data_IF_077557190568
#
_entry.id   IF_077557190568
#
_cell.length_a   1.000
_cell.length_b   1.000
_cell.length_c   1.000
_cell.angle_alpha   90.00
_cell.angle_beta   90.00
_cell.angle_gamma   90.00
#
_symmetry.space_group_name_H-M   'P 1'
#
loop_
_entity.id
_entity.type
_entity.pdbx_description
1 polymer ?
#
# COMPACT_ATOMS: atom_id res chain seq x y z
N UNK A 1 -36.46 -15.59 28.88
CA UNK A 1 -35.16 -15.60 29.61
C UNK A 1 -34.39 -14.53 29.41
N UNK A 2 -34.06 -13.46 29.85
CA UNK A 2 -33.07 -12.57 29.88
C UNK A 2 -31.82 -12.40 30.09
N UNK A 3 -30.50 -12.56 29.38
CA UNK A 3 -29.18 -12.82 29.53
C UNK A 3 -28.70 -11.10 29.41
N UNK A 4 -28.86 -10.81 30.82
CA UNK A 4 -27.85 -9.23 31.03
C UNK A 4 -26.57 -9.37 30.45
N UNK A 5 -26.05 -8.59 29.38
CA UNK A 5 -24.50 -8.13 29.25
C UNK A 5 -23.81 -7.75 30.56
N UNK A 6 -22.43 -8.24 30.85
CA UNK A 6 -22.28 -7.33 32.16
C UNK A 6 -20.73 -6.34 30.87
N UNK A 7 -20.79 -5.00 31.02
CA UNK A 7 -19.87 -4.61 30.57
C UNK A 7 -18.74 -4.11 31.77
N UNK A 8 -17.74 -4.86 31.17
CA UNK A 8 -16.13 -4.22 31.58
C UNK A 8 -16.01 -3.08 31.48
N UNK A 9 -16.01 -2.18 31.93
CA UNK A 9 -14.82 -0.90 32.24
C UNK A 9 -13.39 -0.94 32.57
N UNK A 10 -12.52 -1.31 31.48
CA UNK A 10 -10.96 -1.28 31.84
C UNK A 10 -10.53 0.17 31.69
N UNK A 11 -10.07 1.09 32.78
CA UNK A 11 -9.15 2.07 32.85
C UNK A 11 -8.19 1.40 33.18
N UNK A 12 -7.17 2.24 31.83
CA UNK A 12 -5.95 2.31 31.67
C UNK A 12 -4.74 3.90 31.93
N UNK A 13 -4.20 3.83 32.52
CA UNK A 13 -3.65 5.15 33.16
C UNK A 13 -2.54 5.39 32.46
N UNK A 14 -2.61 6.56 32.11
CA UNK A 14 -1.73 7.48 31.48
C UNK A 14 -0.17 7.50 32.29
N UNK A 15 0.83 7.34 31.19
CA UNK A 15 2.24 7.40 31.58
C UNK A 15 3.14 8.35 30.70
N UNK A 16 3.26 9.52 31.15
CA UNK A 16 3.71 10.81 30.57
C UNK A 16 5.56 10.49 31.11
N UNK A 17 6.23 10.43 29.95
CA UNK A 17 7.80 10.41 30.28
C UNK A 17 8.21 11.62 29.05
N UNK A 18 8.84 12.90 28.93
CA UNK A 18 9.88 13.67 27.96
C UNK A 18 10.83 13.13 28.51
N UNK A 19 11.64 12.97 27.69
CA UNK A 19 13.05 13.54 27.61
C UNK A 19 13.86 14.06 26.17
N UNK A 20 13.96 15.51 26.65
CA UNK A 20 14.85 15.79 25.07
C UNK A 20 16.62 15.40 25.39
N UNK A 21 17.48 15.77 24.62
CA UNK A 21 18.50 16.65 24.73
C UNK A 21 18.96 17.53 23.39
N UNK A 22 19.06 18.52 23.27
CA UNK A 22 19.98 18.86 23.17
C UNK A 22 21.58 18.58 22.31
N UNK A 23 22.14 18.86 21.13
CA UNK A 23 23.60 18.49 20.82
C UNK A 23 23.82 19.45 19.91
N UNK A 24 24.93 20.28 20.01
CA UNK A 24 25.82 21.85 19.13
C UNK A 24 26.57 21.27 19.25
N UNK A 25 27.12 22.42 17.92
CA UNK A 25 28.59 22.50 17.90
C UNK A 25 29.04 21.62 16.83
N UNK A 26 29.85 22.82 15.58
CA UNK A 26 30.66 23.63 15.31
C UNK A 26 31.53 23.01 14.48
N UNK A 27 32.17 24.22 14.00
CA UNK A 27 33.55 24.48 13.45
C UNK A 27 33.93 24.02 12.02
N UNK A 28 33.99 25.32 11.13
CA UNK A 28 34.88 26.24 10.96
C UNK A 28 36.09 25.53 10.30
N UNK A 29 36.56 26.39 9.37
CA UNK A 29 37.76 26.63 8.53
C UNK A 29 38.79 26.04 7.80
N UNK A 30 39.27 26.41 6.87
CA UNK A 30 40.04 27.26 6.34
C UNK A 30 40.51 27.07 4.78
N UNK A 31 40.79 28.19 4.20
CA UNK A 31 40.84 28.83 3.24
C UNK A 31 42.75 28.21 2.54
N UNK A 32 42.59 28.47 1.36
CA UNK A 32 44.08 29.12 0.75
C UNK A 32 44.74 27.81 -0.18
N UNK A 33 44.84 27.75 -1.45
CA UNK A 33 45.47 28.46 -2.49
C UNK A 33 45.75 28.45 -3.33
N UNK A 34 45.51 29.37 -5.02
CA UNK A 34 45.81 29.34 -6.11
C UNK A 34 47.92 28.86 -6.20
N UNK A 35 48.34 28.56 -6.89
CA UNK A 35 48.15 29.13 -8.21
C UNK A 35 47.90 28.28 -9.71
N UNK A 36 47.85 28.92 -10.79
CA UNK A 36 47.73 28.61 -12.07
C UNK A 36 49.51 28.47 -12.71
N UNK A 37 49.60 27.54 -13.35
CA UNK A 37 49.99 28.31 -14.92
C UNK A 37 49.41 26.89 -16.15
N UNK A 38 49.23 28.10 -17.27
CA UNK A 38 49.08 27.45 -18.74
C UNK A 38 49.24 26.09 -18.84
N UNK A 39 48.46 25.17 -19.84
CA UNK A 39 49.07 23.87 -20.73
C UNK A 39 47.58 24.40 -21.81
N UNK A 40 47.71 24.72 -23.00
CA UNK A 40 47.13 24.02 -23.83
C UNK A 40 47.18 22.20 -24.50
N UNK A 41 46.20 22.04 -24.17
CA UNK A 41 46.14 20.50 -24.77
C UNK A 41 44.44 20.64 -25.45
N UNK A 42 44.76 19.84 -26.87
CA UNK A 42 43.68 20.10 -28.15
C UNK A 42 42.54 19.07 -27.04
N UNK A 43 42.01 19.41 -27.37
CA UNK A 43 39.70 18.92 -26.95
C UNK A 43 39.78 17.94 -27.74
N UNK A 44 39.81 16.60 -27.32
CA UNK A 44 38.94 15.60 -28.67
C UNK A 44 37.26 15.76 -28.63
N UNK A 45 37.08 15.84 -30.06
CA UNK A 45 35.96 16.24 -30.21
C UNK A 45 34.89 14.72 -29.62
N UNK A 46 34.60 14.67 -28.68
CA UNK A 46 33.30 14.16 -27.93
C UNK A 46 32.22 13.49 -28.63
N UNK A 47 32.21 12.48 -29.65
CA UNK A 47 31.06 12.39 -30.43
C UNK A 47 30.34 11.78 -29.12
N UNK A 48 28.97 12.44 -29.19
CA UNK A 48 27.99 11.98 -27.74
C UNK A 48 26.93 10.68 -28.92
N UNK A 49 27.65 9.76 -28.27
CA UNK A 49 26.65 8.94 -29.24
C UNK A 49 25.19 8.93 -27.76
N UNK A 50 24.43 9.13 -28.61
CA UNK A 50 23.15 9.01 -28.03
C UNK A 50 22.45 7.81 -27.88
N UNK A 51 22.35 7.40 -26.47
CA UNK A 51 21.92 6.24 -26.10
C UNK A 51 20.12 6.50 -26.10
N UNK A 52 20.09 5.40 -27.29
CA UNK A 52 18.67 5.19 -27.03
C UNK A 52 17.98 4.65 -25.83
N UNK A 53 17.08 4.83 -25.00
CA UNK A 53 16.52 3.82 -24.01
C UNK A 53 16.35 2.90 -24.73
N UNK A 54 16.73 1.67 -24.03
CA UNK A 54 16.08 0.88 -24.50
C UNK A 54 15.23 0.11 -23.41
N UNK A 55 13.85 0.41 -23.82
CA UNK A 55 13.00 -0.19 -22.92
C UNK A 55 12.68 -1.51 -22.65
N UNK A 56 13.24 -2.38 -21.32
CA UNK A 56 13.37 -3.19 -20.97
C UNK A 56 11.96 -3.76 -20.94
N UNK A 57 11.09 -4.89 -21.11
CA UNK A 57 9.85 -5.52 -21.22
C UNK A 57 10.04 -5.55 -19.75
N UNK A 58 8.64 -5.23 -18.58
CA UNK A 58 8.63 -5.67 -17.67
C UNK A 58 8.94 -6.84 -17.05
N UNK A 59 9.42 -7.37 -16.31
CA UNK A 59 9.18 -8.90 -15.81
C UNK A 59 7.96 -9.37 -15.15
N UNK A 60 7.92 -10.95 -15.29
CA UNK A 60 6.90 -11.06 -14.83
C UNK A 60 6.61 -11.22 -13.30
N UNK A 61 7.22 -10.33 -12.90
CA UNK A 61 7.21 -10.00 -11.20
C UNK A 61 6.33 -8.70 -11.32
N UNK A 62 7.22 -8.03 -11.63
CA UNK A 62 6.96 -6.64 -12.03
C UNK A 62 5.25 -6.66 -12.61
N UNK A 63 4.94 -7.22 -13.54
CA UNK A 63 3.37 -7.05 -13.95
C UNK A 63 2.24 -7.87 -12.86
N UNK A 64 3.06 -8.89 -12.01
CA UNK A 64 2.11 -9.23 -10.71
C UNK A 64 1.68 -7.74 -9.50
N UNK A 65 2.80 -7.26 -9.54
CA UNK A 65 3.06 -5.97 -8.31
C UNK A 65 1.88 -5.04 -8.96
N UNK A 66 2.46 -5.03 -10.35
CA UNK A 66 1.70 -3.58 -10.73
C UNK A 66 0.23 -3.98 -10.75
N UNK A 67 -0.41 -4.92 -11.16
CA UNK A 67 -1.74 -5.72 -10.77
C UNK A 67 -2.43 -5.75 -9.89
N UNK A 68 -1.21 -5.81 -8.92
CA UNK A 68 -1.58 -5.66 -7.36
C UNK A 68 -2.01 -4.74 -6.53
N UNK A 69 -1.00 -3.37 -7.43
CA UNK A 69 -0.95 -2.01 -7.25
C UNK A 69 -2.88 -1.70 -7.42
N UNK A 70 -2.71 -1.99 -8.43
CA UNK A 70 -4.32 -1.77 -9.17
C UNK A 70 -5.42 -1.83 -8.74
N UNK A 71 -5.04 -3.50 -8.07
CA UNK A 71 -6.32 -4.49 -7.24
C UNK A 71 -6.33 -3.49 -5.99
N UNK A 72 -5.53 -2.38 -5.29
CA UNK A 72 -5.98 -1.95 -4.30
C UNK A 72 -6.48 -0.73 -4.43
N UNK A 73 -6.00 0.10 -5.65
CA UNK A 73 -6.52 1.51 -6.27
C UNK A 73 -8.55 1.28 -6.86
N UNK A 74 -8.53 0.28 -7.27
CA UNK A 74 -9.75 -0.32 -7.81
C UNK A 74 -10.70 -0.85 -6.82
N UNK A 75 -10.06 -1.35 -5.74
CA UNK A 75 -11.09 -1.57 -4.58
C UNK A 75 -11.07 -0.75 -3.61
N UNK A 76 -10.47 -0.15 -3.86
CA UNK A 76 -10.40 1.25 -2.57
C UNK A 76 -11.22 2.39 -3.25
N UNK A 77 -11.71 2.31 -4.11
CA UNK A 77 -12.62 3.25 -5.23
C UNK A 77 -14.25 2.84 -4.97
N UNK A 78 -14.26 1.39 -5.05
CA UNK A 78 -15.48 0.75 -4.77
C UNK A 78 -15.94 0.74 -3.66
N UNK A 79 -15.13 0.51 -2.42
CA UNK A 79 -15.31 1.08 -0.95
C UNK A 79 -15.86 2.19 -0.97
N UNK A 80 -15.18 3.69 -1.15
CA UNK A 80 -15.58 4.63 -0.91
C UNK A 80 -17.09 5.11 -1.77
N UNK A 81 -16.74 4.65 -2.92
CA UNK A 81 -18.22 4.84 -4.08
C UNK A 81 -19.29 4.32 -3.67
N UNK A 82 -19.33 2.90 -3.01
CA UNK A 82 -20.40 1.65 -3.00
C UNK A 82 -20.62 1.05 -4.58
N UNK A 83 -19.81 0.94 -5.36
CA UNK A 83 -19.82 0.91 -7.19
C UNK A 83 -18.71 -0.38 -7.07
N UNK A 84 -19.28 -1.52 -6.98
CA UNK A 84 -18.52 -2.89 -7.90
C UNK A 84 -18.81 -2.87 -9.07
N UNK A 85 -18.85 -1.95 -9.85
CA UNK A 85 -19.03 -2.43 -11.14
C UNK A 85 -17.17 -2.53 -11.99
N UNK A 86 -16.29 -2.15 -11.11
CA UNK A 86 -15.00 -2.14 -12.03
C UNK A 86 -14.13 -3.52 -11.38
N UNK A 87 -14.63 -3.85 -9.95
CA UNK A 87 -14.30 -5.26 -9.29
C UNK A 87 -13.87 -6.65 -10.08
N UNK A 88 -14.30 -6.86 -11.03
CA UNK A 88 -14.07 -8.04 -11.86
C UNK A 88 -13.25 -7.87 -12.74
N UNK A 89 -12.25 -6.58 -13.14
CA UNK A 89 -11.28 -6.21 -13.64
C UNK A 89 -10.16 -6.19 -13.06
N UNK A 90 -10.26 -6.31 -11.18
CA UNK A 90 -8.88 -6.75 -11.04
C UNK A 90 -8.98 -8.17 -9.87
N UNK A 91 -10.27 -8.61 -9.74
CA UNK A 91 -10.60 -9.86 -8.88
C UNK A 91 -11.37 -10.57 -9.91
N UNK A 92 -10.72 -11.75 -8.95
CA UNK A 92 -11.72 -13.27 -9.80
C UNK A 92 -12.02 -14.08 -8.36
N UNK A 93 -12.71 -15.53 -8.91
CA UNK A 93 -13.41 -16.12 -7.66
C UNK A 93 -13.53 -15.79 -6.37
N UNK A 94 -13.03 -16.44 -5.46
CA UNK A 94 -13.82 -16.09 -3.87
C UNK A 94 -13.91 -14.75 -3.73
N UNK A 95 -12.36 -13.89 -3.88
CA UNK A 95 -11.99 -12.77 -3.64
C UNK A 95 -13.36 -11.64 -4.27
N UNK A 96 -13.36 -12.00 -5.62
CA UNK A 96 -14.94 -11.24 -6.46
C UNK A 96 -16.06 -11.18 -5.23
N UNK A 97 -16.46 -12.62 -5.29
CA UNK A 97 -17.51 -12.57 -4.61
C UNK A 97 -17.63 -12.24 -3.16
N UNK A 98 -16.65 -12.25 -2.13
CA UNK A 98 -16.29 -11.05 -0.85
C UNK A 98 -16.25 -9.67 -1.51
N UNK A 99 -15.74 -9.32 -2.45
CA UNK A 99 -15.62 -8.31 -2.65
C UNK A 99 -17.02 -7.31 -2.95
N UNK A 100 -17.98 -8.20 -3.55
CA UNK A 100 -19.42 -7.86 -4.21
C UNK A 100 -20.23 -7.45 -3.14
N UNK A 101 -19.88 -8.71 -2.15
CA UNK A 101 -20.73 -8.61 -0.96
C UNK A 101 -20.53 -7.41 0.16
N UNK A 102 -19.16 -7.52 0.28
CA UNK A 102 -18.54 -5.91 0.94
C UNK A 102 -19.14 -4.64 -0.02
N UNK A 103 -19.11 -4.35 -0.43
CA UNK A 103 -19.90 -3.36 -1.53
C UNK A 103 -21.41 -3.09 -0.93
N UNK A 104 -22.00 -4.61 -1.44
CA UNK A 104 -23.73 -4.91 -1.00
C UNK A 104 -24.02 -4.30 0.50
N UNK A 105 -23.36 -4.95 1.04
CA UNK A 105 -23.44 -4.80 3.10
C UNK A 105 -23.06 -3.42 3.00
N UNK A 106 -22.16 -2.39 2.42
CA UNK A 106 -21.94 -0.93 2.99
C UNK A 106 -23.23 -0.36 2.60
N UNK A 107 -23.54 -0.48 0.90
CA UNK A 107 -24.53 0.36 0.94
C UNK A 107 -25.93 -0.21 1.51
N UNK A 108 -25.92 -1.25 1.80
CA UNK A 108 -27.29 -1.46 2.90
C UNK A 108 -27.45 -0.67 4.26
N UNK A 109 -26.22 -0.78 4.66
CA UNK A 109 -25.80 -0.13 6.19
C UNK A 109 -25.57 1.63 5.90
N UNK A 110 -26.06 2.13 5.00
CA UNK A 110 -25.81 3.24 3.93
C UNK A 110 -24.31 4.34 4.68
N UNK A 111 -23.49 3.05 4.62
CA UNK A 111 -21.69 3.64 4.94
C UNK A 111 -21.41 3.58 3.68
N UNK A 112 -19.68 3.85 3.81
CA UNK A 112 -18.55 3.54 2.61
C UNK A 112 -17.35 3.60 3.48
N UNK A 113 -16.62 3.28 2.95
CA UNK A 113 -15.21 3.20 3.32
C UNK A 113 -14.45 4.08 2.61
N UNK A 114 -13.44 5.04 3.76
CA UNK A 114 -12.48 5.06 3.49
C UNK A 114 -11.09 4.23 3.71
N UNK A 115 -10.77 3.48 2.48
CA UNK A 115 -9.40 2.52 2.28
C UNK A 115 -8.11 3.00 3.03
N UNK A 116 -7.76 3.25 3.59
CA UNK A 116 -6.01 3.66 3.93
C UNK A 116 -4.98 2.30 4.20
N UNK A 117 -4.39 1.59 2.72
CA UNK A 117 -3.49 0.91 2.95
C UNK A 117 -1.97 0.69 2.44
N UNK A 118 -1.11 0.80 3.17
CA UNK A 118 -0.03 1.24 2.73
C UNK A 118 0.86 -0.44 3.42
N UNK A 119 0.70 -0.95 1.71
CA UNK A 119 1.11 -2.26 0.83
C UNK A 119 2.57 -2.42 0.58
N UNK A 120 3.16 -3.23 1.51
CA UNK A 120 4.70 -4.07 1.07
C UNK A 120 4.94 -5.31 0.38
N UNK A 121 4.21 -5.47 -0.67
CA UNK A 121 4.31 -7.12 -1.89
C UNK A 121 5.06 -7.33 -1.55
N UNK A 122 5.81 -8.76 -1.99
CA UNK A 122 6.66 -9.07 -2.49
C UNK A 122 6.29 -10.69 -2.62
N UNK A 123 7.02 -10.91 -4.25
CA UNK A 123 6.10 -12.04 -5.10
C UNK A 123 7.21 -13.37 -4.41
N UNK A 124 6.42 -14.18 -4.28
CA UNK A 124 6.90 -15.08 -3.37
C UNK A 124 6.78 -16.04 -4.52
N UNK A 125 6.30 -16.27 -6.08
CA UNK A 125 6.27 -17.22 -7.22
C UNK A 125 5.61 -16.83 -7.98
N UNK A 126 5.92 -16.59 -9.16
CA UNK A 126 5.03 -16.90 -10.72
C UNK A 126 5.51 -18.02 -11.27
N UNK A 127 4.13 -18.87 -11.41
CA UNK A 127 4.13 -20.15 -12.16
C UNK A 127 2.75 -19.74 -13.30
N UNK A 128 3.41 -19.68 -14.79
CA UNK A 128 2.11 -19.59 -15.35
C UNK A 128 1.31 -19.11 -15.16
N UNK A 129 -0.10 -19.10 -15.03
CA UNK A 129 -1.59 -18.61 -15.06
C UNK A 129 -1.78 -17.94 -13.42
N UNK A 130 -0.17 -18.64 -12.23
CA UNK A 130 -0.73 -18.15 -11.12
C UNK A 130 0.47 -17.41 -10.39
N UNK A 131 0.12 -16.38 -9.20
CA UNK A 131 1.64 -15.86 -8.42
C UNK A 131 1.12 -16.10 -7.51
N UNK A 132 1.96 -16.26 -6.39
CA UNK A 132 1.51 -16.26 -5.11
C UNK A 132 2.58 -14.87 -4.39
N UNK A 133 1.86 -14.27 -3.49
CA UNK A 133 2.36 -12.89 -2.96
C UNK A 133 2.07 -12.92 -1.46
N UNK A 134 3.23 -12.43 -0.67
CA UNK A 134 3.02 -11.82 0.75
C UNK A 134 3.05 -10.35 0.50
N UNK A 135 2.29 -10.33 1.61
CA UNK A 135 2.24 -8.55 1.74
C UNK A 135 1.77 -8.55 3.11
N UNK A 136 2.85 -7.47 3.52
CA UNK A 136 2.85 -6.90 5.27
C UNK A 136 2.60 -5.55 4.57
N UNK A 137 1.22 -5.31 5.26
CA UNK A 137 0.38 -4.05 5.23
C UNK A 137 0.11 -3.32 6.56
N UNK A 138 -0.44 -1.79 6.24
CA UNK A 138 -0.40 -1.15 7.12
C UNK A 138 -2.16 -0.92 7.25
N UNK A 139 -2.86 -1.18 7.13
CA UNK A 139 -4.46 -0.05 7.41
C UNK A 139 -4.68 0.56 8.51
N UNK A 140 -5.12 1.63 7.99
CA UNK A 140 -5.51 3.07 8.85
C UNK A 140 -7.17 3.02 8.23
N UNK A 141 -7.76 2.30 7.69
CA UNK A 141 -9.21 1.85 6.95
C UNK A 141 -9.79 2.58 8.11
N UNK A 142 -10.99 3.49 7.74
CA UNK A 142 -12.44 3.82 8.79
C UNK A 142 -13.43 3.85 8.23
N UNK A 143 -14.80 3.95 8.47
CA UNK A 143 -16.01 4.34 7.54
C UNK A 143 -16.18 5.85 7.52
N UNK A 144 -16.95 6.15 6.21
CA UNK A 144 -17.39 7.22 5.94
C UNK A 144 -18.71 7.77 5.41
N UNK A 145 -19.18 8.92 5.77
CA UNK A 145 -20.46 8.85 5.54
C UNK A 145 -20.52 9.13 3.49
N UNK A 146 -21.04 8.49 2.99
CA UNK A 146 -21.12 8.05 1.53
C UNK A 146 -21.41 9.18 0.51
N UNK A 147 -21.93 10.32 1.24
CA UNK A 147 -22.36 11.63 0.41
C UNK A 147 -21.19 12.68 0.99
N UNK A 148 -20.93 12.86 2.06
CA UNK A 148 -20.30 13.87 2.28
C UNK A 148 -18.50 13.87 2.50
N UNK A 149 -18.40 12.17 2.62
CA UNK A 149 -17.12 11.61 2.98
C UNK A 149 -16.45 12.15 3.96
N UNK A 150 -17.25 12.34 4.58
CA UNK A 150 -16.44 12.96 5.86
C UNK A 150 -16.71 11.28 7.21
N UNK A 151 -15.48 11.57 8.03
CA UNK A 151 -15.95 10.15 8.88
C UNK A 151 -16.31 9.93 9.94
N UNK A 152 -17.34 8.87 10.28
CA UNK A 152 -18.67 8.24 10.84
C UNK A 152 -18.12 7.39 11.97
N UNK A 153 -17.56 8.11 13.09
CA UNK A 153 -17.75 7.35 14.27
C UNK A 153 -16.11 7.81 14.67
N UNK A 154 -15.53 7.02 15.48
CA UNK A 154 -13.79 7.06 15.56
C UNK A 154 -13.04 6.90 14.37
N UNK A 155 -12.01 7.58 13.86
CA UNK A 155 -11.17 6.93 13.31
C UNK A 155 -9.72 6.21 13.93
N UNK A 156 -8.88 5.38 13.18
CA UNK A 156 -8.03 4.85 14.06
C UNK A 156 -6.82 5.70 14.54
N UNK A 157 -6.56 5.73 15.86
CA UNK A 157 -5.12 6.39 15.85
C UNK A 157 -4.07 5.52 15.72
N UNK A 158 -3.92 4.77 15.66
CA UNK A 158 -2.69 4.00 14.40
C UNK A 158 -2.74 3.33 13.82
N UNK A 159 -2.13 2.82 13.01
CA UNK A 159 -2.38 1.71 11.96
C UNK A 159 -1.78 0.29 12.31
N UNK A 160 -3.26 -0.42 11.90
CA UNK A 160 -3.23 -1.69 12.30
C UNK A 160 -2.40 -2.56 11.11
N UNK A 161 -0.69 -3.16 11.66
CA UNK A 161 -0.05 -4.28 10.82
C UNK A 161 -0.52 -5.76 10.76
N UNK A 162 -0.87 -5.72 8.98
CA UNK A 162 -1.42 -6.99 8.74
C UNK A 162 -0.95 -8.31 7.66
N UNK A 163 -0.52 -9.10 8.11
CA UNK A 163 -0.50 -9.99 6.63
C UNK A 163 -0.99 -10.79 6.43
N UNK A 164 -1.05 -10.87 4.94
CA UNK A 164 -1.76 -11.69 4.18
C UNK A 164 -1.15 -12.65 2.78
N UNK A 165 -1.12 -13.79 2.98
CA UNK A 165 -0.85 -14.55 1.83
C UNK A 165 -2.18 -14.25 0.28
N UNK A 166 -1.83 -13.79 -1.26
CA UNK A 166 -1.97 -13.45 -2.14
C UNK A 166 -2.13 -14.17 -3.29
N UNK A 167 -3.20 -15.21 -3.56
CA UNK A 167 -2.88 -16.02 -4.67
C UNK A 167 -3.92 -15.04 -5.96
N UNK A 168 -2.60 -14.76 -7.21
CA UNK A 168 -3.28 -14.01 -8.21
C UNK A 168 -3.51 -15.23 -9.18
N UNK A 169 -4.39 -14.49 -10.18
CA UNK A 169 -4.70 -15.64 -11.46
C UNK A 169 -4.79 -14.58 -12.41
N UNK A 170 -3.74 -15.18 -13.59
CA UNK A 170 -4.02 -14.31 -15.21
C UNK A 170 -5.45 -15.69 -15.68
N UNK A 171 -6.36 -14.01 -15.93
CA UNK A 171 -7.21 -14.36 -16.63
C UNK A 171 -7.58 -13.56 -17.90
N UNK A 172 -7.44 -14.33 -19.28
CA UNK A 172 -7.82 -13.48 -20.30
C UNK A 172 -6.57 -12.13 -20.31
N UNK A 173 -5.35 -13.06 -19.82
CA UNK A 173 -4.23 -11.93 -19.84
C UNK A 173 -3.81 -11.17 -18.90
N UNK A 174 -4.78 -11.26 -18.06
CA UNK A 174 -5.16 -10.14 -16.88
C UNK A 174 -4.74 -10.56 -15.67
N UNK A 175 -3.60 -10.29 -14.66
CA UNK A 175 -3.55 -10.19 -13.72
C UNK A 175 -4.95 -9.72 -12.67
N UNK A 176 -5.17 -10.60 -11.37
CA UNK A 176 -6.76 -10.77 -11.03
C UNK A 176 -5.94 -11.53 -9.69
N UNK A 177 -6.31 -10.60 -8.42
CA UNK A 177 -6.78 -11.04 -6.90
C UNK A 177 -7.55 -12.36 -6.93
N UNK A 178 -7.25 -14.01 -6.89
CA UNK A 178 -8.43 -14.90 -6.59
C UNK A 178 -8.64 -14.63 -5.25
N UNK A 179 -8.07 -14.76 -4.71
CA UNK A 179 -8.15 -15.15 -2.94
C UNK A 179 -6.54 -14.98 -1.86
N UNK A 180 -7.07 -14.53 -0.99
CA UNK A 180 -6.43 -13.69 0.22
C UNK A 180 -6.45 -14.42 1.24
N UNK A 181 -5.81 -14.92 1.81
CA UNK A 181 -5.60 -15.89 3.63
C UNK A 181 -4.38 -14.99 4.05
N UNK A 182 -5.47 -14.20 5.32
CA UNK A 182 -4.93 -14.07 6.68
C UNK A 182 -3.73 -14.65 7.75
N UNK A 183 -2.82 -14.25 7.97
CA UNK A 183 -2.11 -14.53 8.89
C UNK A 183 -2.57 -14.48 10.22
N UNK A 184 -3.00 -15.10 11.11
CA UNK A 184 -2.93 -15.04 12.40
C UNK A 184 -1.76 -14.44 13.29
N UNK A 185 -2.26 -13.28 13.77
CA UNK A 185 -1.07 -12.48 14.54
C UNK A 185 -1.27 -13.65 15.87
N UNK A 186 -0.22 -14.01 15.68
CA UNK A 186 0.09 -14.89 17.21
C UNK A 186 0.33 -14.45 18.35
N UNK A 187 -0.95 -14.65 19.33
CA UNK A 187 -0.85 -14.21 20.69
C UNK A 187 0.19 -14.87 21.76
#
# INVERSE_FOLDING_TARGET
MRQRARTRLVILTVGLSAVLPLGACGGDDDASDTPTPDSRTSSPVATTATSVPTTVAPSPEDEVLDAYSNYWSVYAAALRDRDSSRLAEVMTGPRLDRGLQEVADLAAQGRAIALMVESNPVVLEVRGDQALIADEYQNNSYYIDPETKQPVGATPSAPETLKDTVTMQRVDGVWKVRDGVREESGR
#
